data_IF_459068030629
#
_entry.id   IF_459068030629
#
_cell.length_a   1.000
_cell.length_b   1.000
_cell.length_c   1.000
_cell.angle_alpha   90.00
_cell.angle_beta   90.00
_cell.angle_gamma   90.00
#
_symmetry.space_group_name_H-M   'P 1'
#
loop_
_entity.id
_entity.type
_entity.pdbx_description
1 polymer ?
#
# COMPACT_ATOMS: atom_id res chain seq x y z
N UNK A 1 -26.53 15.34 17.37
CA UNK A 1 -26.99 13.78 17.91
C UNK A 1 -26.84 13.25 15.85
N UNK A 2 -26.26 12.22 15.89
CA UNK A 2 -25.30 11.47 14.55
C UNK A 2 -26.82 10.75 14.60
N UNK A 3 -27.36 10.97 13.24
CA UNK A 3 -28.57 9.98 12.92
C UNK A 3 -27.76 8.67 12.24
N UNK A 4 -28.31 7.31 13.22
CA UNK A 4 -27.68 6.13 13.17
C UNK A 4 -28.15 5.80 11.25
N UNK A 5 -29.45 6.44 11.63
CA UNK A 5 -30.16 5.66 9.90
C UNK A 5 -29.26 6.44 8.44
N UNK A 6 -28.61 6.95 8.65
CA UNK A 6 -27.71 7.78 7.55
C UNK A 6 -26.25 7.18 7.80
N UNK A 7 -26.05 6.90 8.85
CA UNK A 7 -24.51 5.93 8.39
C UNK A 7 -24.79 4.52 8.17
N UNK A 8 -26.04 3.77 8.35
CA UNK A 8 -26.27 2.59 7.95
C UNK A 8 -26.47 2.37 6.50
N UNK A 9 -27.56 3.42 5.95
CA UNK A 9 -27.55 3.44 4.67
C UNK A 9 -26.37 3.96 3.62
N UNK A 10 -25.54 4.58 4.58
CA UNK A 10 -24.46 5.11 3.64
C UNK A 10 -23.16 3.79 3.35
N UNK A 11 -23.09 2.99 4.51
CA UNK A 11 -22.29 1.68 4.87
C UNK A 11 -22.50 0.57 3.67
N UNK A 12 -24.17 0.27 3.40
CA UNK A 12 -24.60 -0.72 2.90
C UNK A 12 -24.47 -0.22 1.30
N UNK A 13 -24.48 0.95 1.26
CA UNK A 13 -24.20 1.67 -0.18
C UNK A 13 -22.77 1.17 -1.07
N UNK A 14 -22.21 1.62 0.61
CA UNK A 14 -20.24 1.36 -0.08
C UNK A 14 -19.85 0.07 -0.04
N UNK A 15 -20.38 -0.83 0.36
CA UNK A 15 -20.69 -2.20 0.42
C UNK A 15 -21.22 -2.68 -0.99
N UNK A 16 -21.88 -1.81 -1.73
CA UNK A 16 -22.90 -2.66 -3.17
C UNK A 16 -22.01 -1.92 -4.63
N UNK A 17 -21.02 -0.94 -3.77
CA UNK A 17 -20.23 0.01 -5.05
C UNK A 17 -19.49 -1.44 -4.79
N UNK A 18 -18.79 -2.52 -3.97
CA UNK A 18 -17.64 -3.26 -4.11
C UNK A 18 -17.14 -4.19 -5.67
N UNK A 19 -16.97 -3.94 -6.42
CA UNK A 19 -16.49 -4.31 -7.37
C UNK A 19 -16.43 -6.18 -7.44
N UNK A 20 -17.16 -6.95 -7.34
CA UNK A 20 -17.34 -8.16 -7.04
C UNK A 20 -16.53 -9.14 -7.45
N UNK A 21 -16.42 -9.23 -9.26
CA UNK A 21 -16.28 -9.89 -9.54
C UNK A 21 -14.56 -9.67 -9.65
N UNK A 22 -14.33 -8.79 -9.38
CA UNK A 22 -12.64 -8.39 -8.62
C UNK A 22 -12.07 -8.92 -7.86
N UNK A 23 -13.44 -9.01 -6.54
CA UNK A 23 -13.16 -9.78 -5.22
C UNK A 23 -12.89 -11.10 -5.41
N UNK A 24 -13.72 -11.92 -6.20
CA UNK A 24 -14.03 -13.04 -6.93
C UNK A 24 -12.59 -13.32 -7.02
N UNK A 25 -12.07 -12.51 -8.08
CA UNK A 25 -10.87 -13.23 -8.93
C UNK A 25 -9.39 -12.76 -7.62
N UNK A 26 -9.76 -11.96 -7.17
CA UNK A 26 -8.24 -11.85 -5.85
C UNK A 26 -8.98 -12.86 -4.88
N UNK A 27 -9.32 -13.73 -4.40
CA UNK A 27 -10.01 -14.89 -3.86
C UNK A 27 -9.60 -15.71 -4.49
N UNK A 28 -9.83 -16.42 -5.59
CA UNK A 28 -9.52 -17.09 -6.71
C UNK A 28 -7.68 -17.32 -6.51
N UNK A 29 -7.28 -16.40 -6.94
CA UNK A 29 -5.65 -16.35 -6.95
C UNK A 29 -5.21 -16.19 -5.44
N UNK A 30 -5.59 -16.65 -4.45
CA UNK A 30 -5.72 -16.42 -3.01
C UNK A 30 -5.42 -18.28 -2.93
N UNK A 31 -6.56 -18.59 -3.25
CA UNK A 31 -6.86 -20.39 -3.45
C UNK A 31 -5.44 -20.86 -3.92
N UNK A 32 -5.31 -20.75 -5.45
CA UNK A 32 -4.23 -20.78 -6.18
C UNK A 32 -2.59 -21.14 -5.50
N UNK A 33 -2.66 -19.69 -5.05
CA UNK A 33 -1.03 -19.29 -4.07
C UNK A 33 -1.32 -20.15 -2.91
N UNK A 34 -2.16 -20.54 -1.87
CA UNK A 34 -2.63 -21.44 -1.11
C UNK A 34 -1.93 -22.80 -1.54
N UNK A 35 -2.58 -23.20 -2.29
CA UNK A 35 -2.58 -24.82 -2.93
C UNK A 35 -1.11 -24.77 -3.58
N UNK A 36 -0.26 -23.61 -3.75
CA UNK A 36 1.17 -23.77 -3.92
C UNK A 36 1.99 -23.90 -3.09
N UNK A 37 1.60 -23.20 -2.33
CA UNK A 37 2.37 -23.01 -0.77
C UNK A 37 2.20 -24.45 -0.54
N UNK A 38 1.21 -25.25 -0.46
CA UNK A 38 0.83 -26.24 0.51
C UNK A 38 1.45 -26.89 -0.01
N UNK A 39 1.31 -27.41 -1.24
CA UNK A 39 2.25 -28.24 -2.48
C UNK A 39 3.86 -28.53 -1.73
N UNK A 40 4.75 -26.95 -2.19
CA UNK A 40 6.26 -26.95 -1.78
C UNK A 40 6.19 -27.10 -0.61
N UNK A 41 5.20 -27.06 0.56
CA UNK A 41 5.43 -27.60 2.16
C UNK A 41 5.44 -28.82 2.49
N UNK A 42 5.15 -29.72 1.57
CA UNK A 42 4.85 -31.12 1.75
C UNK A 42 3.75 -31.56 2.35
N UNK A 43 3.07 -30.97 2.16
CA UNK A 43 1.59 -30.81 2.74
C UNK A 43 1.62 -30.44 4.10
N UNK A 44 2.91 -29.97 4.80
CA UNK A 44 2.66 -28.90 5.87
C UNK A 44 2.23 -27.79 5.71
N UNK A 45 0.83 -27.31 6.67
CA UNK A 45 0.17 -26.10 6.96
C UNK A 45 0.91 -24.90 7.53
N UNK A 46 1.61 -25.52 8.78
CA UNK A 46 1.85 -24.38 9.66
C UNK A 46 3.11 -23.62 9.04
N UNK A 47 3.91 -24.15 8.01
CA UNK A 47 4.88 -22.90 7.28
C UNK A 47 4.61 -22.03 6.64
N UNK A 48 4.32 -22.07 5.43
CA UNK A 48 4.61 -20.88 4.56
C UNK A 48 2.73 -20.93 4.45
N UNK A 49 1.99 -21.91 3.98
CA UNK A 49 0.48 -21.66 3.75
C UNK A 49 -0.25 -20.79 4.83
N UNK A 50 0.41 -21.42 6.27
CA UNK A 50 -0.12 -20.43 7.57
C UNK A 50 0.42 -18.98 7.18
N UNK A 51 1.34 -18.73 6.97
CA UNK A 51 2.03 -17.33 6.69
C UNK A 51 0.95 -16.40 5.56
N UNK A 52 0.85 -17.33 5.07
CA UNK A 52 -0.12 -16.84 3.55
C UNK A 52 -1.20 -16.36 4.02
N UNK A 53 -2.23 -17.80 4.47
CA UNK A 53 -3.17 -16.96 4.95
C UNK A 53 -3.64 -15.90 5.82
N UNK A 54 -2.67 -15.77 6.96
CA UNK A 54 -2.90 -14.65 7.93
C UNK A 54 -2.43 -13.18 7.34
N UNK A 55 -1.63 -13.35 6.49
CA UNK A 55 -1.40 -11.82 5.81
C UNK A 55 -2.29 -12.16 4.41
N UNK A 56 -2.84 -12.62 4.01
CA UNK A 56 -4.25 -12.75 3.56
C UNK A 56 -5.79 -11.68 3.99
N UNK A 57 -5.65 -12.62 5.10
CA UNK A 57 -6.96 -12.05 6.44
C UNK A 57 -6.57 -10.81 6.73
N UNK A 58 -5.51 -10.65 7.05
CA UNK A 58 -5.42 -8.93 7.46
C UNK A 58 -5.31 -7.94 6.55
N UNK A 59 -5.08 -8.55 4.82
CA UNK A 59 -5.09 -7.50 3.64
C UNK A 59 -6.48 -7.02 3.58
N UNK A 60 -7.50 -8.67 3.43
CA UNK A 60 -9.05 -8.68 3.67
C UNK A 60 -9.76 -7.33 4.89
N UNK A 61 -8.91 -7.71 6.04
CA UNK A 61 -9.47 -6.27 7.33
C UNK A 61 -9.14 -5.11 6.77
N UNK A 62 -8.07 -4.46 6.50
CA UNK A 62 -7.59 -3.52 5.99
C UNK A 62 -8.30 -3.44 4.38
N UNK A 63 -8.83 -3.86 3.96
CA UNK A 63 -9.78 -3.62 2.35
C UNK A 63 -11.06 -3.18 3.00
N UNK A 64 -11.83 -3.60 3.94
CA UNK A 64 -12.64 -3.26 4.08
C UNK A 64 -13.06 -2.10 5.04
N UNK A 65 -12.09 -1.80 6.06
CA UNK A 65 -11.96 -0.48 7.02
C UNK A 65 -11.57 0.62 5.80
N UNK A 66 -10.42 0.65 5.14
CA UNK A 66 -10.28 1.83 3.80
C UNK A 66 -12.19 1.69 3.38
N UNK A 67 -12.90 0.73 2.77
CA UNK A 67 -14.44 1.17 2.28
C UNK A 67 -14.65 2.07 3.05
N UNK A 68 -14.54 1.90 4.37
CA UNK A 68 -15.72 2.45 5.89
C UNK A 68 -15.12 3.89 5.69
N UNK A 69 -13.87 4.58 5.51
CA UNK A 69 -13.15 5.61 5.65
C UNK A 69 -13.69 6.62 3.98
N UNK A 70 -13.64 7.84 4.75
CA UNK A 70 -13.92 8.31 3.72
C UNK A 70 -12.91 8.91 2.45
N UNK A 71 -12.60 9.23 1.41
CA UNK A 71 -11.87 8.92 0.41
C UNK A 71 -12.01 10.63 0.71
N UNK A 72 -12.33 11.61 1.17
CA UNK A 72 -11.85 12.77 0.90
C UNK A 72 -11.00 13.42 2.09
N UNK A 73 -11.49 12.10 3.36
CA UNK A 73 -10.13 12.52 4.13
C UNK A 73 -8.40 12.40 3.99
N UNK A 74 -8.78 11.12 3.43
CA UNK A 74 -7.31 10.24 2.54
C UNK A 74 -6.75 11.48 1.90
N UNK A 75 -7.73 11.98 0.95
CA UNK A 75 -7.33 12.83 -0.15
C UNK A 75 -6.97 14.32 0.05
N UNK A 76 -7.39 14.57 1.71
CA UNK A 76 -7.32 16.31 2.24
C UNK A 76 -5.70 15.85 2.84
N UNK A 77 -5.01 14.76 3.38
CA UNK A 77 -4.13 14.24 3.97
C UNK A 77 -3.02 13.65 3.22
N UNK A 78 -3.35 13.52 1.69
CA UNK A 78 -2.40 12.88 0.48
C UNK A 78 -0.86 13.21 0.89
N UNK A 79 -0.47 14.78 0.98
CA UNK A 79 0.86 15.16 1.40
C UNK A 79 1.46 15.01 2.31
N UNK A 80 1.06 14.76 3.71
CA UNK A 80 1.19 14.66 4.70
C UNK A 80 1.92 12.75 4.81
N UNK A 81 0.78 12.11 3.97
CA UNK A 81 0.88 11.04 4.07
C UNK A 81 2.02 10.22 3.17
N UNK A 82 2.21 10.93 2.21
CA UNK A 82 3.55 11.05 1.09
C UNK A 82 4.73 11.26 2.17
N UNK A 83 4.84 12.67 3.09
CA UNK A 83 5.40 13.05 3.38
C UNK A 83 6.34 11.84 4.91
N UNK A 84 5.20 11.50 5.14
CA UNK A 84 5.59 10.29 6.54
C UNK A 84 5.97 8.95 5.94
N UNK A 85 5.46 8.43 4.59
CA UNK A 85 6.33 7.46 4.09
C UNK A 85 7.75 7.64 3.39
N UNK A 86 7.96 8.37 2.88
CA UNK A 86 9.39 9.69 2.91
C UNK A 86 10.07 9.04 3.88
N UNK A 87 9.58 9.40 5.33
CA UNK A 87 10.15 9.58 6.41
C UNK A 87 10.65 8.00 6.53
N UNK A 88 9.34 7.23 6.62
CA UNK A 88 9.92 5.74 6.68
C UNK A 88 10.55 5.20 6.32
N UNK A 89 11.19 5.69 5.00
CA UNK A 89 12.13 4.83 4.01
C UNK A 89 13.66 5.45 4.49
N UNK A 90 13.83 6.53 5.17
CA UNK A 90 14.76 7.12 5.42
C UNK A 90 15.37 6.36 6.71
N UNK A 91 14.40 5.91 7.29
CA UNK A 91 14.46 5.32 8.34
C UNK A 91 14.80 3.93 9.14
N UNK A 92 14.61 2.98 7.29
CA UNK A 92 14.97 1.91 7.03
C UNK A 92 16.48 1.40 7.33
N UNK A 93 17.34 2.11 7.02
CA UNK A 93 19.06 2.21 7.10
C UNK A 93 19.34 1.79 8.48
N UNK A 94 18.54 2.04 9.57
CA UNK A 94 18.71 2.41 10.71
C UNK A 94 17.90 1.46 11.79
N UNK A 95 17.06 1.14 11.09
CA UNK A 95 16.11 0.33 12.38
C UNK A 95 15.90 -1.01 11.72
N UNK A 96 16.25 -1.11 10.00
CA UNK A 96 15.51 -2.16 9.54
C UNK A 96 16.12 -3.57 9.82
N UNK A 97 15.62 -4.64 9.41
CA UNK A 97 16.54 -6.09 9.49
C UNK A 97 17.13 -6.99 8.16
N UNK A 98 18.20 -7.14 8.06
CA UNK A 98 18.80 -7.53 6.81
C UNK A 98 18.03 -8.81 6.35
N UNK A 99 17.82 -9.28 5.29
CA UNK A 99 17.24 -9.84 4.40
C UNK A 99 17.59 -10.24 3.48
N UNK A 100 18.46 -11.45 3.07
CA UNK A 100 18.91 -11.90 1.83
C UNK A 100 20.20 -10.30 1.42
N UNK A 101 20.94 -9.95 2.28
CA UNK A 101 21.75 -9.21 2.22
C UNK A 101 21.73 -7.13 1.89
N UNK A 102 20.40 -7.03 2.20
CA UNK A 102 19.78 -5.77 2.18
C UNK A 102 18.64 -5.41 3.61
N UNK A 103 19.16 -4.34 3.98
CA UNK A 103 18.19 -4.04 5.02
C UNK A 103 17.09 -3.27 4.41
N UNK A 104 16.26 -4.21 4.04
CA UNK A 104 14.40 -3.87 3.19
C UNK A 104 13.44 -3.37 3.85
N UNK A 105 13.18 -4.69 5.35
CA UNK A 105 12.18 -4.84 5.99
C UNK A 105 12.28 -3.95 7.19
N UNK A 106 11.10 -4.17 7.84
CA UNK A 106 10.76 -3.66 9.40
C UNK A 106 9.63 -4.58 9.36
N UNK A 107 10.21 -5.25 10.59
CA UNK A 107 9.13 -6.56 11.24
C UNK A 107 8.50 -5.53 12.71
N UNK A 108 7.06 -5.41 12.53
CA UNK A 108 6.31 -5.03 13.41
C UNK A 108 5.33 -6.20 13.68
N UNK A 109 5.23 -6.61 14.85
CA UNK A 109 4.65 -7.18 15.80
C UNK A 109 4.23 -9.01 15.10
N UNK A 110 5.72 -9.18 14.28
CA UNK A 110 6.10 -10.67 13.75
C UNK A 110 5.47 -10.57 12.52
N UNK A 111 4.99 -9.27 11.51
CA UNK A 111 4.17 -8.90 10.14
C UNK A 111 5.70 -7.70 9.78
N UNK A 112 6.32 -8.81 8.70
CA UNK A 112 7.74 -8.08 7.90
C UNK A 112 6.68 -6.90 6.80
N UNK A 113 7.02 -5.79 6.92
CA UNK A 113 6.45 -4.75 6.49
C UNK A 113 7.87 -4.15 4.95
N UNK A 114 7.44 -3.80 4.41
CA UNK A 114 8.25 -3.30 3.15
C UNK A 114 7.90 -1.87 3.46
N UNK A 115 8.63 -0.65 3.52
CA UNK A 115 8.06 0.78 3.67
C UNK A 115 7.72 1.42 1.97
N UNK A 116 8.96 0.88 1.28
CA UNK A 116 8.95 0.69 -0.26
C UNK A 116 7.97 0.90 -1.40
N UNK A 117 7.23 -0.09 0.00
CA UNK A 117 5.88 -0.58 -1.22
C UNK A 117 4.69 0.77 -0.63
N UNK A 118 4.63 1.19 0.25
CA UNK A 118 3.56 2.21 0.95
C UNK A 118 4.44 3.57 0.18
N UNK A 119 5.64 3.76 0.04
CA UNK A 119 5.71 4.90 -0.72
C UNK A 119 5.37 5.16 -2.14
N UNK A 120 4.89 3.86 -2.93
CA UNK A 120 4.34 4.14 -4.25
C UNK A 120 3.20 3.98 -4.55
N UNK A 121 2.14 3.91 -3.39
CA UNK A 121 0.52 4.13 -3.17
C UNK A 121 0.93 5.40 -2.84
N UNK A 122 1.29 6.03 -1.49
CA UNK A 122 1.70 7.09 -1.06
C UNK A 122 1.67 8.20 -2.20
N UNK A 123 2.85 7.72 -3.39
CA UNK A 123 3.27 8.57 -4.12
C UNK A 123 1.88 8.74 -5.61
N UNK A 124 1.27 8.13 -5.65
CA UNK A 124 0.13 8.31 -6.45
C UNK A 124 -1.00 9.05 -6.11
N UNK A 125 -1.19 8.73 -4.80
CA UNK A 125 -2.40 9.77 -4.20
C UNK A 125 -1.75 11.51 -3.68
N UNK A 126 -0.92 11.80 -3.88
CA UNK A 126 0.28 12.79 -3.79
C UNK A 126 0.25 13.64 -5.02
N UNK A 127 0.44 12.74 -5.95
CA UNK A 127 0.43 13.02 -7.52
C UNK A 127 -1.31 13.26 -8.02
N UNK A 128 -2.08 12.33 -8.00
CA UNK A 128 -3.35 12.60 -7.74
C UNK A 128 -3.98 13.90 -7.25
N UNK A 129 -3.45 14.28 -6.33
CA UNK A 129 -4.21 15.63 -5.29
C UNK A 129 -3.51 16.63 -6.00
N UNK A 130 -2.23 16.16 -6.52
CA UNK A 130 -1.43 17.50 -6.94
C UNK A 130 -2.31 18.03 -8.99
N UNK A 131 -2.35 16.66 -9.61
CA UNK A 131 -3.44 16.87 -10.88
C UNK A 131 -4.63 17.36 -10.80
N UNK A 132 -5.24 17.35 -9.54
CA UNK A 132 -7.08 17.81 -9.16
C UNK A 132 -6.72 19.39 -8.74
N UNK A 133 -5.37 19.57 -8.64
CA UNK A 133 -5.01 20.98 -7.75
C UNK A 133 -4.80 22.02 -9.25
N UNK A 134 -4.13 21.56 -9.93
CA UNK A 134 -3.77 21.98 -11.06
C UNK A 134 -5.09 22.37 -12.36
N UNK A 135 -5.12 24.32 -12.94
CA UNK A 135 -6.39 24.78 -13.34
C UNK A 135 -4.99 24.71 -14.86
N UNK A 136 -6.43 24.66 -15.83
CA UNK A 136 -5.53 24.00 -17.25
C UNK A 136 -4.63 25.34 -17.84
N UNK A 137 -4.50 26.41 -17.35
CA UNK A 137 -3.24 27.52 -17.86
C UNK A 137 -2.29 27.10 -16.98
N UNK A 138 -1.97 26.39 -16.57
CA UNK A 138 -0.68 25.86 -15.69
C UNK A 138 0.78 25.53 -16.94
N UNK A 139 1.70 25.79 -16.50
CA UNK A 139 2.86 26.13 -17.37
C UNK A 139 3.11 23.95 -17.85
N UNK A 140 3.35 24.03 -18.27
CA UNK A 140 3.87 22.90 -18.81
C UNK A 140 5.52 22.24 -17.80
N UNK A 141 6.15 23.31 -17.44
CA UNK A 141 7.00 22.71 -16.51
C UNK A 141 6.20 22.39 -15.45
N UNK A 142 5.40 22.80 -14.26
CA UNK A 142 4.05 22.68 -13.48
C UNK A 142 3.59 20.98 -13.99
N UNK A 143 3.40 21.24 -14.84
CA UNK A 143 1.65 20.00 -15.37
C UNK A 143 2.70 18.83 -15.67
N UNK A 144 4.19 18.87 -16.36
CA UNK A 144 4.77 17.82 -16.42
C UNK A 144 6.08 17.20 -15.73
N UNK A 145 7.16 18.56 -15.83
CA UNK A 145 8.55 17.91 -15.48
C UNK A 145 8.70 18.29 -13.76
N UNK A 146 7.51 18.93 -13.21
CA UNK A 146 7.75 18.86 -11.67
C UNK A 146 7.19 17.60 -10.83
N UNK A 147 6.04 16.86 -11.42
CA UNK A 147 5.96 14.96 -11.19
C UNK A 147 6.90 14.58 -11.98
N UNK A 148 7.53 14.68 -12.65
CA UNK A 148 8.13 13.60 -13.38
C UNK A 148 9.01 13.58 -12.62
N UNK A 149 9.94 14.52 -12.37
CA UNK A 149 10.66 14.81 -10.68
C UNK A 149 11.22 13.84 -9.87
N UNK A 150 9.92 14.45 -9.03
CA UNK A 150 9.71 13.95 -7.76
C UNK A 150 9.48 11.70 -7.98
N UNK A 151 8.69 11.87 -9.44
CA UNK A 151 8.71 10.63 -9.45
C UNK A 151 9.88 9.56 -9.48
N UNK A 152 10.47 10.12 -10.52
CA UNK A 152 12.18 9.84 -10.47
C UNK A 152 13.03 9.76 -9.30
N UNK A 153 13.10 10.87 -8.84
CA UNK A 153 13.62 10.79 -7.28
C UNK A 153 12.99 9.71 -6.47
N UNK A 154 11.66 9.26 -5.99
CA UNK A 154 11.07 8.45 -5.60
C UNK A 154 12.02 7.22 -6.11
N UNK A 155 11.72 7.10 -7.22
CA UNK A 155 12.04 5.75 -7.58
C UNK A 155 13.32 5.34 -7.37
N UNK A 156 14.43 6.61 -7.87
CA UNK A 156 16.20 6.17 -8.15
C UNK A 156 16.70 5.62 -6.28
N UNK A 157 15.66 6.53 -5.46
CA UNK A 157 15.72 6.11 -4.32
C UNK A 157 15.41 4.54 -3.43
N UNK A 158 14.71 3.88 -3.81
CA UNK A 158 13.65 2.93 -4.12
C UNK A 158 14.92 1.87 -4.86
N UNK A 159 15.46 1.90 -5.79
CA UNK A 159 15.96 1.30 -6.42
C UNK A 159 17.85 1.06 -5.95
N UNK A 160 17.96 2.48 -4.97
CA UNK A 160 19.32 2.46 -4.56
C UNK A 160 19.60 2.72 -3.28
N UNK A 161 18.99 2.79 -2.02
CA UNK A 161 19.23 2.57 -0.76
C UNK A 161 18.96 1.16 -0.24
N UNK A 162 18.59 -0.07 -1.50
CA UNK A 162 18.72 -1.36 -0.80
C UNK A 162 20.07 -1.98 -1.32
N UNK A 163 20.49 -1.44 -1.91
CA UNK A 163 22.04 -2.06 -3.24
C UNK A 163 23.59 -1.41 -2.34
N UNK A 164 23.38 -0.15 -1.41
CA UNK A 164 24.44 0.46 -1.49
C UNK A 164 25.13 -0.15 0.21
N UNK A 165 24.53 -0.75 1.02
CA UNK A 165 24.46 -1.27 2.22
C UNK A 165 25.04 -3.02 1.95
N UNK A 166 24.71 -3.28 0.89
CA UNK A 166 25.31 -4.84 0.49
C UNK A 166 26.70 -4.91 0.18
N UNK A 167 27.85 -4.16 0.84
CA UNK A 167 29.18 -4.16 0.24
C UNK A 167 29.92 -5.02 1.80
#
# INVERSE_FOLDING_TARGET
MFNQNNFYSSAFAKLQSINYPLLGLIITLFFVGLAALYSISNGDFNSWPLKHSQRFILGLIIFFLVIFFDIRLIFGYAYVIFFLSIISLVIIPFFGIESNGATRWINIAGISLQPSEFVKYTLILALAKYFHSINNDSSFIKTLIFPLIITIAVSYTHLTLPTIYSV
#
